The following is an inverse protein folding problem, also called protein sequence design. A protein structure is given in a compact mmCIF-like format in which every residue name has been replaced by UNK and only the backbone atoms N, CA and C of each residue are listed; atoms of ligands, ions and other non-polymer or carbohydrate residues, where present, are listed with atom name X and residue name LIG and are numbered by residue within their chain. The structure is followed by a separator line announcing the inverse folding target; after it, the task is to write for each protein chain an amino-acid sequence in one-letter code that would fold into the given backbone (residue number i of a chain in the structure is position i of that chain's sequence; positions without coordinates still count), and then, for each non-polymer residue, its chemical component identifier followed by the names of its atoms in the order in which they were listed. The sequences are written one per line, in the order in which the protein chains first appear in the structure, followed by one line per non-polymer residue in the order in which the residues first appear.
data_IF_756752696014
#
_entry.id   IF_756752696014
#
_cell.length_a   1.000
_cell.length_b   1.000
_cell.length_c   1.000
_cell.angle_alpha   90.00
_cell.angle_beta   90.00
_cell.angle_gamma   90.00
#
_symmetry.space_group_name_H-M   'P 1'
#
loop_
_entity.id
_entity.type
_entity.pdbx_description
1 polymer ?
#
# COMPACT_ATOMS: atom_id res chain seq x y z
N UNK A 1 14.72 -7.55 5.96
CA UNK A 1 13.50 -6.61 6.06
C UNK A 1 14.08 -5.64 4.80
N UNK A 2 12.59 -5.09 4.63
CA UNK A 2 12.30 -4.50 3.25
C UNK A 2 12.82 -3.13 3.57
N UNK A 3 13.61 -2.27 2.63
CA UNK A 3 13.88 -1.10 2.88
C UNK A 3 13.87 -0.40 2.49
N UNK A 4 12.18 -0.16 3.58
CA UNK A 4 10.95 1.16 2.27
C UNK A 4 11.36 2.63 2.10
N UNK A 5 12.23 2.80 2.91
CA UNK A 5 12.95 4.05 2.93
C UNK A 5 13.54 4.59 1.35
N UNK A 6 14.24 3.28 0.99
CA UNK A 6 14.79 3.53 -0.63
C UNK A 6 13.31 3.39 -1.72
N UNK A 7 12.49 2.86 -1.43
CA UNK A 7 11.56 2.61 -2.28
C UNK A 7 10.52 4.01 -2.59
N UNK A 8 10.50 5.25 -1.52
CA UNK A 8 9.66 5.65 -1.60
C UNK A 8 10.26 7.01 -2.12
N UNK A 9 11.70 6.60 -1.49
CA UNK A 9 12.98 7.97 -2.11
C UNK A 9 12.85 8.07 -3.95
N UNK A 10 12.62 6.51 -4.11
CA UNK A 10 12.54 6.60 -5.47
C UNK A 10 11.12 7.48 -6.51
N UNK A 11 10.25 7.41 -5.65
CA UNK A 11 9.06 8.36 -5.77
C UNK A 11 7.53 7.14 -5.79
N UNK A 12 8.18 5.75 -5.42
CA UNK A 12 7.66 5.09 -5.33
C UNK A 12 6.39 5.26 -3.98
N UNK A 13 5.16 4.60 -4.15
CA UNK A 13 4.56 4.67 -3.06
C UNK A 13 4.18 3.43 -2.06
N UNK A 14 4.06 3.38 -0.72
CA UNK A 14 3.90 1.86 -0.36
C UNK A 14 2.82 2.06 0.41
N UNK A 15 1.57 0.76 -0.02
CA UNK A 15 0.51 0.60 0.80
C UNK A 15 0.85 -0.52 2.08
N UNK A 16 0.64 0.16 3.20
CA UNK A 16 0.38 -0.25 4.76
C UNK A 16 -0.93 -1.05 4.88
N UNK A 17 -1.05 -2.11 5.55
CA UNK A 17 -2.19 -2.28 6.27
C UNK A 17 -1.61 -2.85 7.54
N UNK A 18 -2.53 -2.11 8.98
CA UNK A 18 -1.92 -2.39 9.98
C UNK A 18 -0.18 -3.39 10.21
N UNK A 19 -0.38 -1.96 9.91
CA UNK A 19 1.15 -1.90 10.05
C UNK A 19 2.29 -2.81 9.03
N UNK A 20 2.00 -3.53 8.65
CA UNK A 20 2.39 -4.48 6.99
C UNK A 20 2.07 -4.06 6.35
N UNK A 21 3.14 -4.15 5.29
CA UNK A 21 3.52 -3.99 3.97
C UNK A 21 2.67 -4.70 3.18
N UNK A 22 1.35 -4.01 2.56
CA UNK A 22 0.62 -4.80 1.28
C UNK A 22 1.32 -5.19 0.06
N UNK A 23 1.94 -6.10 -0.19
CA UNK A 23 2.29 -6.29 -1.43
C UNK A 23 1.35 -6.59 -3.02
N UNK A 24 0.58 -7.38 -2.66
CA UNK A 24 -0.33 -7.91 -3.21
C UNK A 24 -1.96 -7.48 -3.21
N UNK A 25 -2.32 -7.45 -4.32
CA UNK A 25 -4.22 -7.07 -4.27
C UNK A 25 -5.03 -8.17 -3.35
N UNK A 26 -4.38 -8.95 -3.61
CA UNK A 26 -5.33 -10.37 -2.79
C UNK A 26 -5.26 -10.12 -1.39
N UNK A 27 -4.14 -9.45 -0.58
CA UNK A 27 -4.40 -8.95 0.79
C UNK A 27 -5.41 -7.75 1.06
N UNK A 28 -6.08 -7.38 0.31
CA UNK A 28 -6.83 -6.59 0.60
C UNK A 28 -8.48 -6.45 0.31
N UNK A 29 -9.49 -5.74 0.91
CA UNK A 29 -11.05 -5.86 0.68
C UNK A 29 -11.57 -4.44 0.21
N UNK A 30 -12.89 -4.53 -0.05
CA UNK A 30 -13.57 -3.66 -0.13
C UNK A 30 -13.93 -3.34 1.34
N UNK A 31 -14.05 -2.14 1.62
CA UNK A 31 -13.94 -1.36 2.87
C UNK A 31 -12.34 -1.21 3.93
N UNK A 32 -11.69 -2.20 2.98
CA UNK A 32 -10.39 -1.96 4.71
C UNK A 32 -9.89 -0.32 4.51
N UNK A 33 -8.77 -0.59 5.40
CA UNK A 33 -8.21 0.71 6.11
C UNK A 33 -6.84 0.78 5.34
N UNK A 34 -6.50 1.31 4.80
CA UNK A 34 -4.82 1.48 4.03
C UNK A 34 -4.19 2.75 4.66
N UNK A 35 -3.00 2.51 4.87
CA UNK A 35 -2.10 3.84 4.98
C UNK A 35 -1.20 3.86 3.38
N UNK A 36 -1.43 4.64 2.74
CA UNK A 36 -0.60 4.91 1.83
C UNK A 36 0.81 5.83 2.27
N UNK A 37 1.87 5.19 2.07
CA UNK A 37 2.77 6.15 2.37
C UNK A 37 3.51 6.82 0.94
N UNK A 38 4.32 7.95 0.99
CA UNK A 38 4.93 8.97 0.35
C UNK A 38 6.10 9.46 0.98
N UNK A 39 7.27 10.07 0.25
CA UNK A 39 8.37 10.46 1.00
C UNK A 39 7.97 11.89 1.39
N UNK A 40 7.03 12.53 1.20
CA UNK A 40 6.53 14.02 1.83
C UNK A 40 5.77 13.61 2.85
N UNK A 41 5.03 12.01 3.40
CA UNK A 41 3.82 12.11 4.06
C UNK A 41 3.20 10.71 3.59
N UNK A 42 1.79 10.89 4.28
CA UNK A 42 1.31 9.99 4.57
C UNK A 42 -0.59 9.83 4.21
N UNK A 43 -1.35 9.44 3.37
CA UNK A 43 -2.46 9.45 3.67
C UNK A 43 -3.37 8.08 3.54
N UNK A 44 -4.80 8.31 4.33
CA UNK A 44 -4.86 7.19 4.41
C UNK A 44 -6.34 7.12 3.52
N UNK A 45 -6.29 5.83 3.54
CA UNK A 45 -7.35 5.47 2.26
C UNK A 45 -7.88 4.52 2.52
N UNK A 46 -9.06 4.23 1.75
CA UNK A 46 -10.26 3.20 2.29
C UNK A 46 -10.25 2.52 1.16
N UNK A 47 -10.02 1.47 0.16
CA UNK A 47 -10.48 0.43 -0.73
C UNK A 47 -12.12 0.48 -1.14
N UNK A 48 -12.34 1.17 -2.09
CA UNK A 48 -13.41 1.34 -2.71
C UNK A 48 -13.37 -0.54 -3.60
N UNK A 49 -12.74 -0.64 -4.19
CA UNK A 49 -13.20 -2.38 -4.98
C UNK A 49 -11.44 -2.79 -5.20
N UNK A 50 -11.46 -4.07 -5.32
CA UNK A 50 -10.14 -4.92 -5.43
C UNK A 50 -10.93 -5.67 -7.11
N UNK A 51 -9.59 -5.39 -7.81
CA UNK A 51 -9.93 -6.34 -9.39
C UNK A 51 -8.34 -6.67 -8.88
N UNK A 52 -8.38 -8.29 -9.38
CA UNK A 52 -7.22 -9.30 -9.78
C UNK A 52 -6.82 -9.54 -10.76
N UNK A 53 -5.90 -9.50 -11.78
CA UNK A 53 -5.84 -9.20 -12.34
C UNK A 53 -4.52 -10.84 -12.50
N UNK A 54 -5.05 -11.82 -13.47
CA UNK A 54 -4.02 -12.57 -13.69
C UNK A 54 -2.77 -12.81 -14.93
N UNK A 55 -1.78 -12.44 -15.14
CA UNK A 55 -0.90 -12.67 -16.18
C UNK A 55 -0.42 -13.69 -16.45
#
# INVERSE_FOLDING_TARGET
MLDTSRIVARGYAIVKKEDTVVSSANDLKKNDQVMLMMRDGQVELEVKDVKTEEI
#
